data_IF_943964072270
#
_entry.id   IF_943964072270
#
_cell.length_a   1.000
_cell.length_b   1.000
_cell.length_c   1.000
_cell.angle_alpha   90.00
_cell.angle_beta   90.00
_cell.angle_gamma   90.00
#
_symmetry.space_group_name_H-M   'P 1'
#
loop_
_entity.id
_entity.type
_entity.pdbx_description
1 polymer ?
#
# COMPACT_ATOMS: atom_id res chain seq x y z
N UNK A 1 10.21 14.60 -21.95
CA UNK A 1 9.31 14.92 -20.91
C UNK A 1 8.53 13.94 -20.48
N UNK A 2 7.96 13.25 -21.38
CA UNK A 2 7.39 12.05 -21.38
C UNK A 2 7.63 10.80 -20.26
N UNK A 3 8.54 11.14 -19.86
CA UNK A 3 9.21 9.21 -18.89
C UNK A 3 8.61 10.06 -17.53
N UNK A 4 8.57 11.37 -17.19
CA UNK A 4 7.93 11.80 -15.64
C UNK A 4 6.52 11.00 -15.42
N UNK A 5 6.01 11.39 -16.24
CA UNK A 5 4.27 10.53 -16.44
C UNK A 5 4.82 8.89 -15.75
N UNK A 6 5.41 8.17 -15.52
CA UNK A 6 5.40 6.83 -15.67
C UNK A 6 6.07 6.96 -13.76
N UNK A 7 6.78 7.98 -13.66
CA UNK A 7 6.74 8.20 -11.69
C UNK A 7 5.53 8.69 -11.34
N UNK A 8 4.83 9.58 -11.94
CA UNK A 8 4.11 10.06 -11.61
C UNK A 8 2.69 8.94 -11.14
N UNK A 9 2.49 8.18 -12.26
CA UNK A 9 1.45 7.34 -12.58
C UNK A 9 1.52 5.91 -11.37
N UNK A 10 3.07 5.64 -11.08
CA UNK A 10 3.42 5.26 -9.76
C UNK A 10 3.08 5.38 -8.82
N UNK A 11 3.49 6.84 -8.60
CA UNK A 11 3.54 7.52 -7.39
C UNK A 11 1.80 7.55 -6.94
N UNK A 12 1.01 8.21 -8.36
CA UNK A 12 -0.69 7.96 -7.92
C UNK A 12 -0.76 6.91 -7.72
N UNK A 13 -0.58 5.55 -8.12
CA UNK A 13 -0.92 4.21 -7.73
C UNK A 13 -0.59 3.59 -6.38
N UNK A 14 0.42 3.68 -6.33
CA UNK A 14 1.45 3.56 -4.64
C UNK A 14 0.25 4.42 -3.57
N UNK A 15 -0.22 5.46 -3.24
CA UNK A 15 -1.07 6.79 -2.91
C UNK A 15 -1.89 6.35 -3.08
N UNK A 16 -2.45 5.82 -3.87
CA UNK A 16 -4.20 5.84 -3.83
C UNK A 16 -4.78 4.50 -3.41
N UNK A 17 -3.89 3.35 -3.68
CA UNK A 17 -3.48 1.95 -2.72
C UNK A 17 -3.83 2.27 -1.20
N UNK A 18 -2.82 2.85 -0.75
CA UNK A 18 -2.64 2.99 0.42
C UNK A 18 -3.74 3.91 1.29
N UNK A 19 -4.24 4.76 0.47
CA UNK A 19 -5.43 5.66 1.06
C UNK A 19 -6.86 4.73 1.05
N UNK A 20 -6.88 3.99 -0.35
CA UNK A 20 -7.80 3.33 -0.36
C UNK A 20 -8.08 2.27 0.66
N UNK A 21 -6.59 1.39 1.10
CA UNK A 21 -6.24 0.41 2.22
C UNK A 21 -7.14 1.24 3.67
N UNK A 22 -6.44 2.26 4.04
CA UNK A 22 -6.79 3.10 5.42
C UNK A 22 -8.48 3.52 5.36
N UNK A 23 -9.31 4.16 3.87
CA UNK A 23 -9.95 4.11 4.10
C UNK A 23 -11.06 3.10 4.51
N UNK A 24 -10.80 1.91 3.80
CA UNK A 24 -11.62 0.79 4.40
C UNK A 24 -11.87 0.45 5.87
N UNK A 25 -10.94 1.03 6.85
CA UNK A 25 -11.25 1.21 7.96
C UNK A 25 -12.06 1.79 8.39
N UNK A 26 -12.67 3.09 8.39
CA UNK A 26 -13.56 3.82 7.95
C UNK A 26 -14.97 3.48 8.15
N UNK A 27 -15.49 3.60 9.61
CA UNK A 27 -16.72 3.02 10.47
C UNK A 27 -17.79 4.11 10.64
N UNK A 28 -17.06 5.29 10.73
CA UNK A 28 -17.88 6.73 10.77
C UNK A 28 -17.39 8.01 9.84
N UNK A 29 -18.16 8.66 10.07
CA UNK A 29 -17.62 9.58 8.77
C UNK A 29 -16.43 10.77 9.72
N UNK A 30 -16.90 10.62 10.99
CA UNK A 30 -16.04 11.23 12.16
C UNK A 30 -14.47 11.19 12.26
N UNK A 31 -14.41 9.68 11.96
CA UNK A 31 -12.94 9.25 12.16
C UNK A 31 -12.02 9.34 10.43
N UNK A 32 -13.29 9.27 9.71
CA UNK A 32 -12.04 9.77 8.21
C UNK A 32 -10.73 10.50 8.55
N UNK A 33 -10.67 12.03 8.96
CA UNK A 33 -9.71 12.26 8.80
C UNK A 33 -8.61 11.56 9.99
N UNK A 34 -8.67 11.25 11.33
CA UNK A 34 -8.08 10.70 12.32
C UNK A 34 -7.02 8.85 11.10
N UNK A 35 -8.05 8.66 10.41
CA UNK A 35 -7.63 6.75 9.70
C UNK A 35 -6.58 7.80 8.58
N UNK A 36 -7.01 8.63 7.75
CA UNK A 36 -6.50 9.42 6.99
C UNK A 36 -4.85 10.07 7.04
N UNK A 37 -5.16 10.41 8.24
CA UNK A 37 -3.76 10.91 8.44
C UNK A 37 -2.44 10.49 8.30
N UNK A 38 -2.23 9.01 8.64
CA UNK A 38 -0.92 8.22 7.70
C UNK A 38 -0.75 8.34 6.77
N UNK A 39 -1.45 7.68 5.60
CA UNK A 39 -1.02 8.07 4.16
C UNK A 39 -1.19 9.73 3.61
N UNK A 40 -1.82 10.78 4.38
CA UNK A 40 -1.98 12.55 4.24
C UNK A 40 -0.26 12.18 4.47
N UNK A 41 0.30 12.21 5.93
CA UNK A 41 1.35 12.62 6.78
C UNK A 41 2.77 11.93 5.27
N UNK A 42 2.71 10.62 4.94
CA UNK A 42 3.72 9.93 3.91
C UNK A 42 3.13 10.83 2.48
N UNK A 43 2.63 11.16 2.45
CA UNK A 43 2.65 12.05 0.86
C UNK A 43 3.34 13.28 1.45
N UNK A 44 3.09 14.26 2.57
CA UNK A 44 3.47 15.18 2.87
C UNK A 44 5.15 15.14 2.66
N UNK A 45 5.55 14.14 3.74
CA UNK A 45 6.98 14.06 3.82
C UNK A 45 7.54 13.75 2.21
N UNK A 46 7.07 12.57 1.78
CA UNK A 46 7.64 12.61 0.09
C UNK A 46 7.41 14.00 -0.22
N UNK A 47 6.91 14.87 -0.20
CA UNK A 47 6.88 16.22 -0.93
C UNK A 47 7.59 17.15 -0.51
N UNK A 48 7.91 16.98 1.00
CA UNK A 48 9.12 17.95 1.58
C UNK A 48 10.67 17.16 1.25
N UNK A 49 10.99 15.98 0.89
CA UNK A 49 12.21 15.61 0.64
C UNK A 49 12.09 16.16 -0.98
N UNK A 50 10.99 15.89 -1.78
CA UNK A 50 11.36 16.09 -3.14
C UNK A 50 11.56 18.19 -2.95
N UNK A 51 10.99 18.98 -2.16
CA UNK A 51 11.71 20.50 -2.57
C UNK A 51 13.11 19.94 -2.14
N UNK A 52 13.66 19.49 -1.12
CA UNK A 52 14.90 19.67 -0.89
C UNK A 52 15.61 18.87 -2.14
N UNK A 53 15.36 17.98 -2.87
CA UNK A 53 15.92 17.72 -4.60
C UNK A 53 15.76 18.77 -5.05
N UNK A 54 15.11 19.55 -5.17
CA UNK A 54 14.65 20.79 -6.36
C UNK A 54 16.04 21.33 -5.97
N UNK A 55 16.49 21.73 -4.61
CA UNK A 55 17.13 22.70 -4.59
C UNK A 55 18.80 22.19 -5.06
N UNK A 56 18.66 20.82 -4.67
CA UNK A 56 20.15 20.27 -4.66
C UNK A 56 20.21 18.76 -5.69
N UNK A 57 19.76 18.89 -6.82
CA UNK A 57 19.05 17.50 -7.34
C UNK A 57 20.13 16.71 -7.79
N UNK A 58 21.91 17.28 -7.57
CA UNK A 58 22.79 15.97 -7.41
C UNK A 58 23.23 16.02 -5.98
N UNK A 59 22.72 16.19 -5.19
CA UNK A 59 22.95 15.46 -3.70
C UNK A 59 23.00 14.12 -3.66
N UNK A 60 23.83 14.18 -2.57
CA UNK A 60 23.02 12.66 -1.59
C UNK A 60 22.33 12.41 -1.01
N UNK A 61 21.61 13.08 -1.08
CA UNK A 61 19.91 12.93 -0.48
C UNK A 61 18.74 12.71 -1.33
N UNK A 62 19.14 13.37 -2.53
CA UNK A 62 18.11 13.13 -3.68
C UNK A 62 18.44 12.01 -5.01
N UNK A 63 19.72 11.35 -4.73
CA UNK A 63 20.56 10.28 -5.13
C UNK A 63 19.82 9.50 -4.27
N UNK A 64 20.02 9.21 -2.94
CA UNK A 64 19.89 7.91 -2.09
C UNK A 64 18.41 8.06 -2.46
N UNK A 65 17.35 9.08 -2.52
CA UNK A 65 15.84 8.68 -2.37
C UNK A 65 15.05 8.87 -3.44
N UNK A 66 15.77 9.29 -4.46
CA UNK A 66 15.50 8.58 -6.06
C UNK A 66 14.81 7.40 -6.34
N UNK A 67 15.88 6.11 -5.08
CA UNK A 67 15.61 4.89 -5.25
C UNK A 67 14.94 4.43 -4.22
N UNK A 68 14.36 4.95 -3.43
CA UNK A 68 13.74 4.52 -2.17
C UNK A 68 12.40 5.22 -2.61
N UNK A 69 11.27 3.88 -2.38
CA UNK A 69 9.68 4.16 -2.47
C UNK A 69 9.13 4.68 -0.84
N UNK A 70 8.36 5.39 -0.86
CA UNK A 70 7.40 6.18 -2.18
C UNK A 70 8.37 7.42 -2.49
N UNK A 71 9.40 8.16 -1.54
CA UNK A 71 10.09 8.99 -2.31
C UNK A 71 10.55 9.10 -3.95
N UNK A 72 10.88 8.21 -4.37
CA UNK A 72 11.32 8.01 -5.75
C UNK A 72 10.20 8.49 -6.53
N UNK A 73 9.02 8.55 -6.67
CA UNK A 73 7.81 9.05 -7.09
C UNK A 73 7.79 10.34 -7.65
N UNK A 74 8.37 11.22 -6.47
CA UNK A 74 8.78 12.59 -6.99
C UNK A 74 10.39 13.07 -6.88
N UNK A 75 11.17 12.02 -6.63
CA UNK A 75 12.56 12.71 -6.54
C UNK A 75 12.92 12.42 -7.86
N UNK A 76 12.79 11.25 -8.27
CA UNK A 76 13.16 10.72 -9.63
C UNK A 76 13.02 11.47 -10.82
N UNK A 77 11.14 12.20 -10.37
CA UNK A 77 10.75 12.51 -11.48
C UNK A 77 11.88 14.21 -11.46
N UNK A 78 11.93 15.09 -10.45
CA UNK A 78 12.31 16.04 -10.47
C UNK A 78 14.00 15.83 -10.82
N UNK A 79 14.85 14.71 -10.50
CA UNK A 79 16.40 14.73 -11.12
C UNK A 79 16.25 14.40 -12.49
N UNK A 80 15.54 13.65 -13.40
CA UNK A 80 15.10 13.75 -14.58
C UNK A 80 14.91 15.00 -15.37
N UNK A 81 13.87 15.69 -14.20
CA UNK A 81 13.67 17.12 -15.53
C UNK A 81 14.47 17.85 -15.20
N UNK A 82 15.70 18.18 -14.11
CA UNK A 82 16.68 18.89 -13.89
C UNK A 82 17.88 18.48 -14.76
N UNK A 83 18.26 16.97 -14.53
CA UNK A 83 19.79 16.62 -15.10
C UNK A 83 19.54 15.78 -16.03
N UNK A 84 20.24 15.06 -16.56
CA UNK A 84 21.09 14.04 -17.49
C UNK A 84 21.00 12.95 -16.44
N UNK A 85 20.42 12.03 -16.10
CA UNK A 85 20.15 10.85 -15.16
C UNK A 85 20.07 10.06 -16.15
N UNK A 86 21.41 8.85 -15.99
CA UNK A 86 21.22 7.54 -16.76
C UNK A 86 20.26 7.17 -16.27
N UNK A 87 19.96 6.22 -17.87
CA UNK A 87 19.03 5.00 -17.70
C UNK A 87 18.64 4.04 -16.93
N UNK A 88 19.57 3.74 -16.61
CA UNK A 88 19.83 2.56 -15.87
C UNK A 88 18.97 2.88 -14.24
N UNK A 89 19.66 4.28 -13.92
CA UNK A 89 19.18 4.70 -12.72
C UNK A 89 17.74 4.95 -12.74
N UNK A 90 17.41 5.50 -13.89
CA UNK A 90 15.62 5.68 -13.92
C UNK A 90 15.11 3.87 -13.93
N UNK A 91 15.37 3.17 -14.74
CA UNK A 91 14.55 1.66 -14.24
C UNK A 91 14.64 0.95 -13.55
N UNK A 92 15.87 1.43 -12.44
CA UNK A 92 16.01 0.60 -11.01
C UNK A 92 15.34 1.80 -10.31
N UNK A 93 15.05 2.86 -10.19
CA UNK A 93 13.70 3.69 -9.57
C UNK A 93 12.19 3.09 -9.76
N UNK A 94 11.85 3.15 -11.31
CA UNK A 94 10.98 2.41 -11.76
C UNK A 94 10.85 1.13 -11.49
N UNK A 95 11.51 0.26 -11.71
CA UNK A 95 11.46 -1.17 -10.30
C UNK A 95 11.08 -1.52 -9.35
N UNK A 96 11.76 -0.65 -8.31
CA UNK A 96 11.60 -0.37 -6.94
C UNK A 96 10.05 0.19 -6.69
N UNK A 97 9.66 1.35 -7.55
CA UNK A 97 8.44 1.85 -7.18
C UNK A 97 7.14 0.50 -7.55
N UNK A 98 7.49 0.35 -9.01
CA UNK A 98 6.71 -1.22 -9.39
C UNK A 98 6.75 -2.30 -7.91
N UNK A 99 8.01 -2.92 -7.86
CA UNK A 99 7.66 -3.54 -6.69
C UNK A 99 7.08 -3.31 -4.97
N UNK A 100 6.86 -1.55 -4.73
CA UNK A 100 6.47 -1.27 -3.98
C UNK A 100 5.07 -0.86 -4.12
N UNK A 101 4.26 -0.82 -4.87
CA UNK A 101 3.26 -0.62 -5.56
C UNK A 101 2.20 -1.95 -5.26
N UNK A 102 2.74 -2.89 -5.54
CA UNK A 102 2.67 -4.03 -5.44
C UNK A 102 2.91 -4.84 -4.08
N UNK A 103 3.59 -4.34 -3.52
CA UNK A 103 4.02 -4.70 -1.86
C UNK A 103 2.44 -3.63 -1.44
N UNK A 104 2.21 -2.74 -1.71
CA UNK A 104 0.87 -1.96 -0.87
C UNK A 104 -0.18 -2.51 -1.44
N UNK A 105 -0.26 -2.93 -2.89
CA UNK A 105 -1.81 -3.58 -3.05
C UNK A 105 -1.75 -4.89 -2.47
N UNK A 106 -0.60 -5.53 -2.15
CA UNK A 106 -0.57 -7.02 -1.31
C UNK A 106 -1.23 -6.36 0.47
N UNK A 107 -0.94 -5.23 0.67
CA UNK A 107 -1.26 -4.55 2.04
C UNK A 107 -2.54 -4.26 1.97
N UNK A 108 -3.18 -3.70 1.41
CA UNK A 108 -4.52 -3.13 1.32
C UNK A 108 -5.47 -4.33 1.20
N UNK A 109 -4.84 -5.53 0.49
CA UNK A 109 -5.83 -6.26 -0.02
C UNK A 109 -6.12 -6.75 1.31
N UNK A 110 -5.41 -7.38 2.72
CA UNK A 110 -4.81 -7.42 3.60
C UNK A 110 -5.46 -6.89 4.24
N UNK A 111 -5.77 -6.02 4.64
CA UNK A 111 -6.31 -5.05 5.25
C UNK A 111 -8.04 -4.94 5.06
N UNK A 112 -7.94 -4.80 3.46
CA UNK A 112 -9.56 -5.32 3.31
C UNK A 112 -10.03 -6.52 3.88
N UNK A 113 -9.30 -7.25 3.70
CA UNK A 113 -9.82 -9.03 4.39
C UNK A 113 -9.63 -9.04 5.78
N UNK A 114 -9.39 -7.66 6.39
CA UNK A 114 -9.39 -7.70 8.08
C UNK A 114 -10.68 -6.70 8.40
N UNK A 115 -10.66 -6.09 7.78
CA UNK A 115 -11.68 -4.55 7.86
C UNK A 115 -13.04 -5.04 7.47
N UNK A 116 -13.22 -6.25 6.34
CA UNK A 116 -14.30 -5.86 5.62
C UNK A 116 -14.97 -7.92 5.69
N UNK A 117 -14.26 -8.41 5.52
CA UNK A 117 -14.31 -9.96 5.52
C UNK A 117 -14.58 -10.59 6.76
N UNK A 118 -14.44 -9.91 8.02
CA UNK A 118 -14.77 -9.41 9.30
C UNK A 118 -16.18 -9.37 9.61
N UNK A 119 -17.08 -9.77 8.91
CA UNK A 119 -18.34 -10.07 9.09
C UNK A 119 -18.09 -11.78 9.03
N UNK A 120 -18.41 -12.15 10.28
CA UNK A 120 -18.78 -13.92 10.84
C UNK A 120 -18.16 -15.08 10.41
N UNK A 121 -17.05 -15.50 11.54
CA UNK A 121 -16.65 -16.70 11.16
C UNK A 121 -15.88 -17.05 10.15
N UNK A 122 -14.83 -17.59 10.13
CA UNK A 122 -14.06 -18.60 9.26
C UNK A 122 -14.28 -19.66 9.83
N UNK A 123 -15.45 -20.41 10.04
CA UNK A 123 -15.24 -21.52 10.30
C UNK A 123 -14.40 -22.72 9.49
N UNK A 124 -13.51 -23.14 10.38
CA UNK A 124 -12.31 -23.84 9.81
C UNK A 124 -13.24 -25.07 9.43
N UNK A 125 -13.05 -25.70 8.39
CA UNK A 125 -13.56 -27.43 7.52
C UNK A 125 -13.61 -27.91 8.66
N UNK A 126 -13.03 -27.64 9.72
CA UNK A 126 -12.75 -28.98 11.11
C UNK A 126 -13.88 -28.92 11.78
N UNK A 127 -14.04 -27.75 11.83
CA UNK A 127 -15.22 -27.72 13.00
C UNK A 127 -16.96 -27.97 12.33
N UNK A 128 -16.85 -27.91 11.04
CA UNK A 128 -18.31 -28.96 10.35
C UNK A 128 -18.30 -30.34 10.33
N UNK A 129 -16.61 -31.06 10.65
CA UNK A 129 -17.33 -32.21 10.68
C UNK A 129 -17.52 -32.65 12.36
N UNK A 130 -16.88 -32.12 13.19
CA UNK A 130 -17.03 -32.25 14.27
C UNK A 130 -18.57 -31.44 14.74
N UNK A 131 -19.29 -30.80 14.35
CA UNK A 131 -20.44 -30.59 15.21
C UNK A 131 -21.50 -31.44 14.19
N UNK A 132 -21.46 -31.98 13.42
CA UNK A 132 -21.98 -33.26 12.87
C UNK A 132 -22.12 -34.57 13.24
N UNK A 133 -20.71 -34.73 14.00
CA UNK A 133 -20.90 -36.14 14.42
C UNK A 133 -21.46 -36.16 16.22
N UNK A 134 -21.91 -34.98 16.91
CA UNK A 134 -22.14 -34.77 18.35
C UNK A 134 -23.52 -34.79 17.87
N UNK A 135 -23.95 -34.39 16.68
CA UNK A 135 -25.41 -34.72 16.62
C UNK A 135 -26.24 -35.99 16.42
N UNK A 136 -25.25 -36.50 15.48
CA UNK A 136 -25.57 -38.20 14.97
C UNK A 136 -25.40 -38.93 16.18
N UNK A 137 -24.32 -38.99 16.96
CA UNK A 137 -24.43 -40.01 18.53
C UNK A 137 -25.42 -39.21 19.34
N UNK A 138 -25.91 -37.93 19.37
CA UNK A 138 -26.99 -37.36 20.30
C UNK A 138 -28.63 -38.28 19.36
N UNK A 139 -28.44 -38.37 18.77
CA UNK A 139 -29.86 -39.14 18.10
C UNK A 139 -30.14 -40.67 18.19
N UNK A 140 -28.40 -41.18 18.32
CA UNK A 140 -28.69 -42.82 18.87
C UNK A 140 -28.71 -43.21 20.02
N UNK A 141 -28.42 -41.91 20.81
CA UNK A 141 -28.51 -42.22 22.16
C UNK A 141 -30.06 -41.98 22.85
N UNK A 142 -30.72 -41.62 22.07
CA UNK A 142 -32.07 -41.62 22.25
C UNK A 142 -32.83 -42.70 21.85
N UNK A 143 -32.43 -43.45 21.47
CA UNK A 143 -33.37 -44.49 20.83
C UNK A 143 -32.96 -45.98 21.15
N UNK A 144 -32.41 -45.73 22.65
CA UNK A 144 -32.07 -46.98 23.44
C UNK A 144 -32.31 -46.00 24.55
#
# INVERSE_FOLDING_TARGET
>A
MAGVLVWFVLGYAFFATLSASFASLVSRQEEVDTVLTPPVMTVLVTCFVAFCATDEPTGTLATVMSYVPPFSSMVMAVRVAATEVPLWQAGLSIAAMVAAVLAALAFGAKVYQRAVLRTGARVKLGDVVRVRQMDDLKRARRLT
#
